data_IF_030006883132
#
_entry.id   IF_030006883132
#
_cell.length_a   1.000
_cell.length_b   1.000
_cell.length_c   1.000
_cell.angle_alpha   90.00
_cell.angle_beta   90.00
_cell.angle_gamma   90.00
#
_symmetry.space_group_name_H-M   'P 1'
#
loop_
_entity.id
_entity.type
_entity.pdbx_description
1 polymer ?
#
# COMPACT_ATOMS: atom_id res chain seq x y z
N UNK A 1 48.80 6.98 22.10
CA UNK A 1 48.12 7.81 20.78
C UNK A 1 47.18 6.32 20.12
N UNK A 2 48.31 5.39 20.18
CA UNK A 2 48.24 4.01 19.29
C UNK A 2 46.50 3.52 19.80
N UNK A 3 46.77 3.37 21.62
CA UNK A 3 46.27 2.13 22.33
C UNK A 3 44.39 2.72 22.64
N UNK A 4 44.40 4.41 22.42
CA UNK A 4 42.95 5.36 22.25
C UNK A 4 42.47 4.84 21.15
N UNK A 5 43.26 5.13 20.29
CA UNK A 5 42.61 4.66 18.70
C UNK A 5 41.96 3.30 18.47
N UNK A 6 42.81 2.12 18.87
CA UNK A 6 42.29 0.97 18.78
C UNK A 6 40.58 0.94 19.87
N UNK A 7 40.99 1.53 20.69
CA UNK A 7 39.63 1.10 22.12
C UNK A 7 38.79 2.01 21.30
N UNK A 8 39.02 3.17 20.33
CA UNK A 8 37.60 4.13 19.59
C UNK A 8 37.51 3.15 18.33
N UNK A 9 38.03 2.23 17.73
CA UNK A 9 37.81 1.59 16.92
C UNK A 9 36.94 0.09 17.07
N UNK A 10 37.40 -0.65 18.14
CA UNK A 10 36.92 -1.47 18.67
C UNK A 10 35.02 -1.13 19.61
N UNK A 11 34.99 0.08 20.36
CA UNK A 11 33.53 0.53 20.27
C UNK A 11 32.69 1.21 19.17
N UNK A 12 33.82 1.52 18.08
CA UNK A 12 32.74 1.96 16.85
C UNK A 12 31.94 0.66 16.25
N UNK A 13 32.85 -0.27 16.14
CA UNK A 13 32.75 -1.88 15.39
C UNK A 13 31.55 -2.40 16.78
N UNK A 14 31.52 -2.29 17.90
CA UNK A 14 30.34 -3.16 19.00
C UNK A 14 29.04 -2.10 18.65
N UNK A 15 29.51 -0.71 18.56
CA UNK A 15 27.98 0.04 17.93
C UNK A 15 27.96 -0.28 16.85
N UNK A 16 28.13 -0.46 15.79
CA UNK A 16 28.23 -0.58 14.33
C UNK A 16 27.25 -2.26 14.30
N UNK A 17 27.34 -3.06 15.04
CA UNK A 17 26.97 -4.42 15.18
C UNK A 17 25.91 -4.50 16.20
N UNK A 18 25.29 -3.18 16.83
CA UNK A 18 24.48 -3.28 17.77
C UNK A 18 23.32 -2.74 16.99
N UNK A 19 24.12 -1.58 16.08
CA UNK A 19 22.45 -0.60 15.04
C UNK A 19 22.11 -1.93 13.89
N UNK A 20 23.08 -2.54 13.67
CA UNK A 20 22.97 -4.03 12.91
C UNK A 20 22.02 -4.81 13.39
N UNK A 21 22.45 -5.43 14.48
CA UNK A 21 21.14 -6.33 15.68
C UNK A 21 19.89 -5.61 15.39
N UNK A 22 20.00 -4.62 16.17
CA UNK A 22 18.76 -3.63 16.36
C UNK A 22 17.80 -3.48 14.74
N UNK A 23 18.43 -2.98 14.04
CA UNK A 23 17.91 -2.87 12.66
C UNK A 23 17.47 -4.34 12.10
N UNK A 24 18.34 -5.25 12.33
CA UNK A 24 18.06 -6.75 11.95
C UNK A 24 16.52 -7.21 12.78
N UNK A 25 16.40 -6.69 13.49
CA UNK A 25 15.33 -6.90 14.08
C UNK A 25 14.21 -6.31 14.22
N UNK A 26 14.08 -4.64 13.93
CA UNK A 26 13.10 -4.04 13.36
C UNK A 26 12.55 -4.55 11.81
N UNK A 27 13.93 -4.85 11.25
CA UNK A 27 13.60 -5.33 9.15
C UNK A 27 12.16 -6.25 9.69
N UNK A 28 12.31 -7.04 10.61
CA UNK A 28 11.61 -8.25 10.69
C UNK A 28 9.82 -8.11 10.44
N UNK A 29 9.41 -7.10 11.29
CA UNK A 29 8.21 -6.45 11.59
C UNK A 29 7.96 -5.51 10.12
N UNK A 30 8.93 -4.61 10.20
CA UNK A 30 8.90 -4.13 8.70
C UNK A 30 8.25 -4.71 6.99
N UNK A 31 8.92 -5.94 7.11
CA UNK A 31 9.63 -6.50 6.29
C UNK A 31 8.10 -7.23 6.24
N UNK A 32 7.28 -7.68 7.37
CA UNK A 32 6.02 -8.24 7.63
C UNK A 32 4.71 -7.36 6.91
N UNK A 33 5.09 -6.30 7.12
CA UNK A 33 4.60 -4.85 7.04
C UNK A 33 4.36 -4.68 5.47
N UNK A 34 5.73 -4.57 4.93
CA UNK A 34 6.44 -4.24 3.28
C UNK A 34 5.57 -5.36 2.54
N UNK A 35 5.41 -6.61 3.20
CA UNK A 35 4.62 -7.91 2.83
C UNK A 35 3.66 -7.73 2.00
N UNK A 36 2.71 -7.51 2.92
CA UNK A 36 1.29 -6.66 3.11
C UNK A 36 1.10 -5.58 1.82
N UNK A 37 1.40 -4.72 2.38
CA UNK A 37 1.59 -3.66 1.35
C UNK A 37 2.16 -3.90 -0.07
N UNK A 38 3.29 -5.13 -0.26
CA UNK A 38 3.31 -5.58 -1.49
C UNK A 38 2.02 -6.42 -2.29
N UNK A 39 1.41 -7.22 -1.50
CA UNK A 39 0.23 -8.04 -2.08
C UNK A 39 -0.60 -6.89 -2.29
N UNK A 40 -0.79 -6.38 -1.59
CA UNK A 40 -2.58 -5.47 -1.71
C UNK A 40 -2.20 -4.26 -3.16
N UNK A 41 -1.24 -4.08 -3.06
CA UNK A 41 -0.54 -3.16 -4.50
C UNK A 41 -0.40 -4.35 -5.83
N UNK A 42 -0.35 -5.41 -5.99
CA UNK A 42 -0.55 -6.27 -6.47
C UNK A 42 -1.88 -6.81 -7.02
N UNK A 43 -2.58 -6.83 -5.81
CA UNK A 43 -3.78 -7.27 -6.27
C UNK A 43 -5.00 -5.90 -7.14
N UNK A 44 -4.71 -4.64 -6.07
CA UNK A 44 -5.26 -3.71 -6.91
C UNK A 44 -4.80 -3.40 -8.38
N UNK A 45 -3.27 -3.45 -8.67
CA UNK A 45 -2.91 -3.24 -10.14
C UNK A 45 -3.36 -4.31 -10.62
N UNK A 46 -3.77 -5.59 -10.28
CA UNK A 46 -4.57 -6.80 -11.15
C UNK A 46 -6.12 -5.87 -11.36
N UNK A 47 -6.64 -5.58 -10.53
CA UNK A 47 -8.05 -4.96 -10.56
C UNK A 47 -8.08 -4.17 -11.78
N UNK A 48 -7.10 -3.40 -11.68
CA UNK A 48 -7.02 -2.11 -12.36
C UNK A 48 -6.84 -2.44 -13.98
N UNK A 49 -6.02 -3.62 -13.87
CA UNK A 49 -4.89 -3.64 -15.38
C UNK A 49 -6.83 -4.53 -15.87
N UNK A 50 -7.62 -5.56 -15.26
CA UNK A 50 -8.25 -6.14 -15.63
C UNK A 50 -9.62 -5.34 -16.29
N UNK A 51 -10.06 -4.23 -15.32
CA UNK A 51 -10.96 -3.50 -15.60
C UNK A 51 -10.72 -2.66 -16.67
N UNK A 52 -9.58 -2.19 -17.19
CA UNK A 52 -9.08 -1.20 -18.22
C UNK A 52 -9.13 -1.80 -19.47
N UNK A 53 -8.54 -3.27 -19.38
CA UNK A 53 -8.59 -4.14 -20.45
C UNK A 53 -10.44 -4.65 -21.07
N UNK A 54 -11.12 -4.81 -19.51
CA UNK A 54 -12.64 -4.88 -20.42
C UNK A 54 -13.37 -3.40 -21.24
N UNK A 55 -12.70 -2.11 -20.95
CA UNK A 55 -13.20 -1.21 -21.22
C UNK A 55 -12.67 -0.62 -22.85
N UNK A 56 -11.40 -1.19 -23.13
CA UNK A 56 -10.96 -1.25 -24.00
C UNK A 56 -11.58 -1.86 -25.06
N UNK A 57 -12.00 -3.14 -25.41
CA UNK A 57 -12.62 -4.15 -25.68
C UNK A 57 -13.95 -3.77 -26.33
N UNK A 58 -14.48 -3.29 -25.08
CA UNK A 58 -15.69 -2.51 -25.49
C UNK A 58 -15.55 -1.37 -26.18
N UNK A 59 -14.99 -0.62 -26.51
CA UNK A 59 -14.84 0.77 -27.00
C UNK A 59 -14.69 -0.03 -28.37
N UNK A 60 -13.61 -0.70 -28.43
CA UNK A 60 -13.00 -1.31 -29.89
C UNK A 60 -14.11 -2.13 -30.54
N UNK A 61 -15.38 -2.67 -29.70
CA UNK A 61 -16.21 -3.28 -30.84
C UNK A 61 -17.70 -2.40 -31.04
N UNK A 62 -17.56 -1.00 -29.84
CA UNK A 62 -18.35 -0.07 -30.55
C UNK A 62 -17.85 0.67 -31.88
N UNK A 63 -16.42 1.08 -31.81
CA UNK A 63 -16.00 1.49 -33.32
C UNK A 63 -15.70 0.63 -34.60
N UNK A 64 -15.98 -0.85 -34.24
CA UNK A 64 -15.78 -1.64 -35.31
C UNK A 64 -17.84 -1.81 -35.70
N UNK A 65 -18.78 -1.93 -34.75
CA UNK A 65 -20.21 -1.75 -35.58
C UNK A 65 -20.40 -0.21 -36.28
N UNK A 66 -19.99 0.49 -35.81
CA UNK A 66 -20.21 1.96 -35.86
C UNK A 66 -19.67 2.08 -37.51
N UNK A 67 -18.20 1.26 -37.62
CA UNK A 67 -17.74 1.67 -39.13
C UNK A 67 -18.63 0.52 -39.70
N UNK A 68 -19.03 -0.36 -39.72
CA UNK A 68 -20.07 -1.27 -40.45
C UNK A 68 -21.13 -0.57 -41.18
N UNK A 69 -21.88 -0.07 -40.05
CA UNK A 69 -23.03 0.28 -40.07
C UNK A 69 -23.09 2.16 -40.46
N UNK A 70 -21.51 2.47 -41.19
CA UNK A 70 -21.46 3.64 -41.66
C UNK A 70 -21.73 5.08 -41.19
N UNK A 71 -21.99 4.71 -39.95
CA UNK A 71 -22.16 5.85 -38.42
C UNK A 71 -21.05 6.71 -37.76
N UNK A 72 -19.98 6.07 -38.39
CA UNK A 72 -18.73 6.34 -37.73
C UNK A 72 -18.24 7.87 -38.40
N UNK A 73 -18.73 8.71 -37.43
CA UNK A 73 -17.83 10.18 -37.45
C UNK A 73 -16.43 10.33 -36.67
N UNK A 74 -15.82 11.61 -37.11
CA UNK A 74 -14.59 11.96 -36.27
C UNK A 74 -14.94 12.10 -35.11
N UNK A 75 -16.22 13.11 -34.76
CA UNK A 75 -16.48 13.42 -33.91
C UNK A 75 -17.13 12.33 -32.90
N UNK A 76 -17.42 11.20 -33.40
CA UNK A 76 -18.21 10.23 -32.53
C UNK A 76 -17.01 9.30 -31.90
N UNK A 77 -15.47 8.94 -32.90
CA UNK A 77 -14.82 8.14 -32.80
C UNK A 77 -13.76 9.32 -31.53
N UNK A 78 -13.77 10.30 -31.53
CA UNK A 78 -13.09 11.22 -30.43
C UNK A 78 -13.53 11.38 -29.34
N UNK A 79 -15.02 11.11 -29.55
CA UNK A 79 -15.98 10.72 -28.09
C UNK A 79 -15.48 9.40 -26.98
N UNK A 80 -15.83 8.55 -27.98
CA UNK A 80 -15.59 7.03 -27.64
C UNK A 80 -13.87 7.22 -27.15
N UNK A 81 -12.93 7.57 -27.56
CA UNK A 81 -11.66 7.77 -27.50
C UNK A 81 -11.14 8.49 -26.52
N UNK A 82 -12.04 9.45 -26.13
CA UNK A 82 -11.23 10.52 -25.00
C UNK A 82 -11.58 9.92 -23.43
N UNK A 83 -10.49 9.49 -23.10
CA UNK A 83 -9.86 9.50 -21.44
C UNK A 83 -11.04 9.96 -20.80
N UNK A 84 -11.92 10.00 -20.01
CA UNK A 84 -13.07 10.12 -19.10
C UNK A 84 -12.51 10.51 -17.60
N UNK A 85 -12.24 11.35 -17.24
CA UNK A 85 -11.46 11.78 -16.19
C UNK A 85 -12.64 10.96 -14.97
N UNK A 86 -11.89 9.88 -14.05
CA UNK A 86 -13.21 9.95 -13.15
C UNK A 86 -12.69 10.80 -11.96
N UNK A 87 -14.40 11.05 -11.61
CA UNK A 87 -14.82 12.20 -10.54
C UNK A 87 -14.69 11.30 -9.30
N UNK A 88 -14.93 9.65 -9.37
CA UNK A 88 -15.37 8.86 -8.14
C UNK A 88 -14.69 8.21 -7.27
N UNK A 89 -13.28 8.52 -8.03
CA UNK A 89 -12.20 7.91 -7.50
C UNK A 89 -11.40 8.90 -6.26
N UNK A 90 -11.32 10.16 -6.62
CA UNK A 90 -10.62 10.87 -5.83
C UNK A 90 -11.41 11.26 -4.61
N UNK A 91 -12.77 10.63 -4.63
CA UNK A 91 -13.89 10.93 -3.44
C UNK A 91 -13.74 9.96 -2.85
N UNK A 92 -13.71 8.38 -3.15
CA UNK A 92 -13.75 7.53 -2.26
C UNK A 92 -12.04 7.39 -1.65
N UNK A 93 -11.31 8.06 -2.24
CA UNK A 93 -9.82 7.85 -1.50
C UNK A 93 -9.75 8.70 -0.84
N UNK A 94 -10.40 9.78 -0.66
CA UNK A 94 -10.66 10.95 0.48
C UNK A 94 -11.20 10.49 1.46
N UNK A 95 -12.36 9.71 1.13
CA UNK A 95 -12.77 9.11 2.63
C UNK A 95 -12.10 7.79 2.54
N UNK A 96 -11.90 7.16 2.27
CA UNK A 96 -10.54 5.86 2.89
C UNK A 96 -10.03 6.23 3.77
N UNK A 97 -9.20 7.23 2.73
CA UNK A 97 -7.73 7.76 4.07
C UNK A 97 -8.47 8.35 5.18
N UNK A 98 -9.77 9.15 5.32
CA UNK A 98 -10.26 9.74 6.78
C UNK A 98 -10.49 8.40 7.31
N UNK A 99 -11.69 7.25 7.34
CA UNK A 99 -11.60 6.27 7.64
C UNK A 99 -10.54 5.71 7.87
N UNK A 100 -9.68 5.58 7.62
CA UNK A 100 -8.36 5.17 7.71
C UNK A 100 -7.40 5.71 8.91
N UNK A 101 -7.72 7.00 9.18
CA UNK A 101 -7.28 7.60 10.03
C UNK A 101 -7.92 7.67 11.39
N UNK A 102 -9.04 7.14 11.04
CA UNK A 102 -10.23 6.91 12.52
C UNK A 102 -9.46 5.53 13.06
N UNK A 103 -9.57 4.80 12.35
CA UNK A 103 -9.30 3.68 12.68
C UNK A 103 -8.10 3.51 13.38
N UNK A 104 -6.78 3.92 12.57
CA UNK A 104 -5.72 4.21 13.23
C UNK A 104 -5.87 5.11 14.60
N UNK A 105 -6.30 5.86 14.66
CA UNK A 105 -6.42 6.78 15.92
C UNK A 105 -7.63 5.66 16.99
N UNK A 106 -8.36 4.44 16.96
CA UNK A 106 -9.00 3.98 17.76
C UNK A 106 -7.63 3.20 18.33
N UNK A 107 -7.13 2.54 17.32
CA UNK A 107 -6.33 1.73 17.51
C UNK A 107 -4.89 2.00 18.25
N UNK A 108 -4.47 3.41 18.18
CA UNK A 108 -3.47 4.16 18.65
C UNK A 108 -3.11 4.55 19.57
N UNK A 109 -4.70 5.38 20.22
CA UNK A 109 -5.31 5.54 21.54
C UNK A 109 -5.62 4.15 22.42
N UNK A 110 -5.54 2.96 22.26
CA UNK A 110 -6.01 1.59 22.88
C UNK A 110 -4.50 1.24 23.12
N UNK A 111 -3.20 1.25 22.03
CA UNK A 111 -2.28 1.08 22.78
C UNK A 111 -1.06 2.25 23.71
N UNK A 112 -1.34 3.18 23.22
CA UNK A 112 -0.57 4.13 24.14
C UNK A 112 -1.73 4.56 25.34
N UNK A 113 -2.63 4.42 25.54
CA UNK A 113 -3.61 4.49 26.45
C UNK A 113 -3.29 2.92 27.08
N UNK A 114 -3.84 2.20 27.26
CA UNK A 114 -3.71 0.31 27.67
C UNK A 114 -2.19 0.10 27.19
N UNK A 115 -1.22 -0.14 28.77
CA UNK A 115 -0.08 -0.84 28.41
C UNK A 115 -0.02 -0.74 30.32
N UNK A 116 -0.07 -1.83 30.72
CA UNK A 116 -0.22 -3.18 30.59
C UNK A 116 -1.11 -3.63 31.43
N UNK A 117 -2.58 -3.92 31.76
CA UNK A 117 -3.24 -4.44 33.00
C UNK A 117 -3.85 -5.71 32.65
N UNK A 118 -3.78 -6.55 31.07
CA UNK A 118 -4.55 -7.39 31.10
C UNK A 118 -3.69 -8.64 30.16
N UNK A 119 -2.47 -9.05 30.75
CA UNK A 119 -2.09 -10.01 29.93
C UNK A 119 -2.41 -10.95 31.03
N UNK A 120 -2.02 -10.88 32.21
CA UNK A 120 -1.86 -12.01 33.24
C UNK A 120 -3.84 -12.34 34.05
N UNK A 121 -4.44 -12.72 32.74
CA UNK A 121 -5.62 -13.67 33.07
C UNK A 121 -6.14 -14.66 32.06
N UNK A 122 -5.44 -15.38 31.15
CA UNK A 122 -6.44 -15.60 30.79
C UNK A 122 -5.35 -17.65 29.94
N UNK A 123 -4.65 -17.86 30.81
CA UNK A 123 -4.12 -19.65 30.62
C UNK A 123 -4.43 -19.93 32.42
N UNK A 124 -5.37 -19.93 32.44
CA UNK A 124 -6.33 -21.36 33.79
C UNK A 124 -7.05 -21.76 33.35
N UNK A 125 -6.90 -22.73 32.08
CA UNK A 125 -8.22 -23.86 31.95
C UNK A 125 -7.84 -24.95 31.41
N UNK A 126 -7.29 -26.30 32.45
CA UNK A 126 -7.45 -27.38 32.20
C UNK A 126 -6.19 -28.53 31.38
#
# INVERSE_FOLDING_TARGET
>A
MSKELEKKSEELEQTLAKQLELLKKDSEDWLKVGAVVAVGALLAYGIVKATRKKKEKTTDKALEVLEKEGLLNDDIKKRLTKSKRSTFWPNLTQRLVILGLALAKDKIYNEIFTSPAEVNEGEKSK
#
